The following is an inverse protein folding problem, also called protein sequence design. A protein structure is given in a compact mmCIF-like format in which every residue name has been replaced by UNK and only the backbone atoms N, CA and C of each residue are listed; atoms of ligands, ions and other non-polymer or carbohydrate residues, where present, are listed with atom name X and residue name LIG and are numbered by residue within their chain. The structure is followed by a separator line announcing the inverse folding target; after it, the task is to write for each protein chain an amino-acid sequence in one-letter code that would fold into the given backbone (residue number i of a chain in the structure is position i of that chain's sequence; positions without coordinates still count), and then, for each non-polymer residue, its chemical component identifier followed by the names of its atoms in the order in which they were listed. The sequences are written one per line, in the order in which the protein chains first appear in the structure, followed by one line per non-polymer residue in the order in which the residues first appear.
data_IF_818837926893
#
_entry.id   IF_818837926893
#
_cell.length_a   1.000
_cell.length_b   1.000
_cell.length_c   1.000
_cell.angle_alpha   90.00
_cell.angle_beta   90.00
_cell.angle_gamma   90.00
#
_symmetry.space_group_name_H-M   'P 1'
#
loop_
_entity.id
_entity.type
_entity.pdbx_description
1 polymer ?
#
# COMPACT_ATOMS: atom_id res chain seq x y z
N UNK A 1 6.01 -18.09 -8.09
CA UNK A 1 6.43 -16.64 -7.04
C UNK A 1 7.74 -16.12 -7.99
N UNK A 2 7.51 -14.62 -7.87
CA UNK A 2 8.46 -13.95 -8.14
C UNK A 2 9.67 -13.78 -7.65
N UNK A 3 9.57 -14.12 -5.84
CA UNK A 3 10.54 -14.52 -4.94
C UNK A 3 10.97 -15.38 -5.57
N UNK A 4 11.48 -17.00 -5.78
CA UNK A 4 11.67 -17.95 -5.70
C UNK A 4 12.48 -17.66 -7.48
N UNK A 5 11.88 -17.02 -8.27
CA UNK A 5 13.12 -16.83 -9.56
C UNK A 5 14.08 -15.54 -9.43
N UNK A 6 13.86 -14.84 -8.42
CA UNK A 6 14.52 -13.51 -8.20
C UNK A 6 15.69 -13.76 -7.41
N UNK A 7 15.43 -14.57 -6.18
CA UNK A 7 16.20 -15.18 -5.16
C UNK A 7 16.92 -13.63 -4.34
N UNK A 8 15.20 -12.73 -4.15
CA UNK A 8 15.43 -11.33 -3.48
C UNK A 8 13.98 -11.55 -2.96
N UNK A 9 14.03 -11.11 -1.51
CA UNK A 9 12.84 -10.80 -1.02
C UNK A 9 12.15 -10.15 -1.53
N UNK A 10 10.59 -10.87 -1.94
CA UNK A 10 9.44 -9.78 -2.42
C UNK A 10 8.27 -10.08 -1.15
N UNK A 11 7.87 -8.91 -1.31
CA UNK A 11 6.52 -8.36 -0.42
C UNK A 11 5.59 -7.59 -0.95
N UNK A 12 4.27 -7.91 -0.89
CA UNK A 12 3.17 -6.92 -1.32
C UNK A 12 3.23 -5.34 -0.45
N UNK A 13 3.43 -4.26 -1.81
CA UNK A 13 3.53 -3.16 -0.98
C UNK A 13 2.02 -2.53 -0.30
N UNK A 14 2.08 -2.60 1.15
CA UNK A 14 0.99 -2.21 1.81
C UNK A 14 1.44 -0.18 2.28
N UNK A 15 0.89 0.73 1.52
CA UNK A 15 1.23 1.55 2.35
C UNK A 15 0.40 2.34 3.18
N UNK A 16 -0.76 1.92 3.50
CA UNK A 16 -1.48 2.15 4.60
C UNK A 16 -1.17 1.35 5.83
N UNK A 17 -0.45 0.25 5.78
CA UNK A 17 0.44 0.08 7.13
C UNK A 17 0.49 0.60 8.24
N UNK A 18 1.50 2.10 7.63
CA UNK A 18 2.11 2.74 8.97
C UNK A 18 1.04 4.10 9.13
N UNK A 19 -0.37 4.07 7.97
CA UNK A 19 -0.97 5.14 8.67
C UNK A 19 -2.21 5.47 9.65
N UNK A 20 -2.73 6.71 9.84
CA UNK A 20 -3.48 6.60 10.90
C UNK A 20 -5.00 6.12 9.81
N UNK A 21 -5.69 5.05 9.43
CA UNK A 21 -7.05 4.89 8.92
C UNK A 21 -8.04 5.45 9.65
N UNK A 22 -8.73 6.27 9.18
CA UNK A 22 -9.59 7.19 9.30
C UNK A 22 -11.18 6.17 10.01
N UNK A 23 -12.05 5.93 10.53
CA UNK A 23 -13.16 4.59 10.74
C UNK A 23 -14.20 4.70 9.90
N UNK A 24 -14.70 5.76 8.57
CA UNK A 24 -15.04 5.73 7.60
C UNK A 24 -14.87 4.52 6.41
N UNK A 25 -13.51 4.52 6.66
CA UNK A 25 -12.52 3.66 5.49
C UNK A 25 -12.44 2.12 6.04
N UNK A 26 -13.03 1.15 4.78
CA UNK A 26 -12.73 -0.41 5.33
C UNK A 26 -11.40 -0.53 5.21
N UNK A 27 -10.78 -1.26 6.19
CA UNK A 27 -9.33 -1.52 6.51
C UNK A 27 -9.40 -3.22 5.58
N UNK A 28 -10.02 -3.86 5.81
CA UNK A 28 -9.65 -5.29 4.62
C UNK A 28 -10.28 -4.63 3.14
N UNK A 29 -10.73 -4.07 2.58
CA UNK A 29 -11.02 -4.08 1.24
C UNK A 29 -10.16 -2.61 0.63
N UNK A 30 -9.46 -2.06 1.59
CA UNK A 30 -8.20 -1.21 1.74
C UNK A 30 -6.71 -1.71 1.56
N UNK A 31 -6.78 -3.13 2.21
CA UNK A 31 -5.30 -3.77 2.13
C UNK A 31 -5.37 -4.58 0.80
N UNK A 32 -6.70 -4.76 0.42
CA UNK A 32 -6.32 -5.36 -1.29
C UNK A 32 -6.48 -4.70 -2.06
N UNK A 33 -6.87 -3.36 -2.19
CA UNK A 33 -6.33 -2.17 -2.78
C UNK A 33 -5.52 -0.87 -2.50
N UNK A 34 -4.65 -1.46 -1.81
CA UNK A 34 -3.43 -0.98 -1.46
C UNK A 34 -2.44 -1.30 -2.40
N UNK A 35 -2.26 -2.18 -2.95
CA UNK A 35 -1.05 -1.86 -3.82
C UNK A 35 -1.26 -1.14 -5.08
N UNK A 36 -2.30 -1.20 -5.99
CA UNK A 36 -2.83 -0.12 -7.07
C UNK A 36 -3.05 1.23 -6.45
N UNK A 37 -3.02 1.57 -5.41
CA UNK A 37 -3.02 2.96 -4.39
C UNK A 37 -2.04 3.39 -4.15
N UNK A 38 -0.73 2.77 -4.37
CA UNK A 38 0.56 3.48 -4.12
C UNK A 38 0.78 4.41 -4.78
N UNK A 39 0.55 4.74 -6.08
CA UNK A 39 1.04 5.74 -6.99
C UNK A 39 0.18 7.10 -6.69
N UNK A 40 -1.49 6.70 -5.92
CA UNK A 40 -2.27 7.59 -5.42
C UNK A 40 -1.80 7.89 -4.39
N UNK A 41 -1.35 7.20 -3.27
CA UNK A 41 -0.81 7.97 -1.74
C UNK A 41 0.56 8.63 -2.17
N UNK A 42 1.24 8.35 -3.02
CA UNK A 42 3.14 9.03 -2.90
C UNK A 42 2.01 10.55 -3.50
N UNK A 43 1.40 11.02 -4.24
CA UNK A 43 0.74 11.88 -4.97
C UNK A 43 0.41 12.94 -4.24
N UNK A 44 -0.77 12.07 -2.82
CA UNK A 44 -1.45 12.71 -2.11
C UNK A 44 -0.39 13.02 -0.91
N UNK A 45 0.27 12.44 -0.78
CA UNK A 45 2.05 12.68 0.33
C UNK A 45 2.64 13.77 -0.17
N UNK A 46 2.84 13.71 -1.58
CA UNK A 46 3.36 15.35 -1.87
C UNK A 46 2.30 16.46 -1.54
N UNK A 47 1.52 16.61 -1.65
CA UNK A 47 0.10 17.53 -1.40
C UNK A 47 -0.05 17.34 0.27
N UNK A 48 0.45 17.24 1.45
CA UNK A 48 0.20 17.09 2.33
C UNK A 48 1.06 17.28 3.46
N UNK A 49 2.01 18.21 2.60
CA UNK A 49 3.69 18.77 3.27
C UNK A 49 2.85 20.11 3.83
#
# INVERSE_FOLDING_TARGET
AVQDRTQVNVIVANPFQKMSIGTRVKQQQLAIDAPALLIACGLAMRGVD
#
